data_IF_814106722586
#
_entry.id   IF_814106722586
#
_cell.length_a   1.000
_cell.length_b   1.000
_cell.length_c   1.000
_cell.angle_alpha   90.00
_cell.angle_beta   90.00
_cell.angle_gamma   90.00
#
_symmetry.space_group_name_H-M   'P 1'
#
loop_
_entity.id
_entity.type
_entity.pdbx_description
1 polymer ?
#
# COMPACT_ATOMS: atom_id res chain seq x y z
N UNK A 1 3.23 18.98 2.99
CA UNK A 1 4.71 18.20 3.24
C UNK A 1 5.23 18.38 1.57
N UNK A 2 6.67 19.40 1.28
CA UNK A 2 7.05 19.24 0.31
C UNK A 2 7.57 18.07 -0.22
N UNK A 3 8.06 17.97 -1.69
CA UNK A 3 8.16 16.96 -2.79
C UNK A 3 9.31 16.06 -1.73
N UNK A 4 10.61 16.88 -1.08
CA UNK A 4 11.50 16.30 -0.64
C UNK A 4 10.97 15.24 0.35
N UNK A 5 10.34 16.08 1.19
CA UNK A 5 9.84 15.79 2.69
C UNK A 5 8.91 13.99 2.27
N UNK A 6 8.22 14.25 1.20
CA UNK A 6 6.99 13.08 0.58
C UNK A 6 7.93 12.18 0.41
N UNK A 7 9.16 12.71 -0.50
CA UNK A 7 10.00 11.07 -1.10
C UNK A 7 10.59 10.60 0.06
N UNK A 8 11.23 11.17 0.86
CA UNK A 8 11.98 10.82 1.90
C UNK A 8 11.17 10.05 2.69
N UNK A 9 9.44 10.26 3.42
CA UNK A 9 8.69 9.83 3.87
C UNK A 9 8.16 8.28 2.98
N UNK A 10 7.61 8.88 1.65
CA UNK A 10 7.81 7.21 1.20
C UNK A 10 8.85 5.68 1.50
N UNK A 11 10.27 6.71 0.87
CA UNK A 11 11.28 5.78 0.84
C UNK A 11 11.52 4.88 2.71
N UNK A 12 10.90 5.86 3.69
CA UNK A 12 11.09 4.94 5.11
C UNK A 12 9.85 4.40 5.27
N UNK A 13 8.91 4.76 4.73
CA UNK A 13 7.49 3.58 4.68
C UNK A 13 7.73 2.28 4.31
N UNK A 14 8.16 2.42 2.95
CA UNK A 14 8.86 1.53 2.52
C UNK A 14 9.28 0.12 2.92
N UNK A 15 11.03 0.93 3.34
CA UNK A 15 11.31 0.43 4.18
C UNK A 15 11.33 -0.39 5.68
N UNK A 16 10.06 0.45 6.22
CA UNK A 16 9.39 0.08 7.77
C UNK A 16 8.65 -1.16 7.05
N UNK A 17 7.97 -1.26 6.19
CA UNK A 17 7.18 -2.29 5.78
C UNK A 17 7.60 -3.47 5.82
N UNK A 18 8.85 -3.49 4.80
CA UNK A 18 9.50 -4.84 3.93
C UNK A 18 10.16 -5.07 5.81
N UNK A 19 10.78 -4.11 6.09
CA UNK A 19 11.41 -4.88 7.53
C UNK A 19 10.45 -5.59 8.51
N UNK A 20 9.33 -5.26 9.02
CA UNK A 20 8.50 -5.61 9.59
C UNK A 20 7.53 -6.81 8.99
N UNK A 21 7.36 -7.04 7.12
CA UNK A 21 6.29 -8.24 7.51
C UNK A 21 6.75 -8.22 5.77
N UNK A 22 7.80 -8.06 5.15
CA UNK A 22 8.43 -8.74 3.91
C UNK A 22 7.70 -8.17 2.74
N UNK A 23 6.81 -7.18 3.10
CA UNK A 23 5.89 -6.59 1.74
C UNK A 23 5.73 -4.94 1.98
N UNK A 24 5.72 -4.06 1.07
CA UNK A 24 4.58 -2.93 1.16
C UNK A 24 3.94 -2.53 -0.10
N UNK A 25 2.88 -2.27 0.56
CA UNK A 25 1.66 -1.70 -0.78
C UNK A 25 1.25 -0.34 -0.62
N UNK A 26 1.24 0.81 -1.72
CA UNK A 26 1.22 1.53 -1.79
C UNK A 26 0.02 1.97 -1.13
N UNK A 27 -1.23 1.84 -1.13
CA UNK A 27 -2.80 1.93 -0.15
C UNK A 27 -1.94 2.37 1.43
N UNK A 28 -0.95 1.11 1.99
CA UNK A 28 -0.56 1.24 3.65
C UNK A 28 0.87 2.05 3.57
N UNK A 29 1.48 2.65 2.40
CA UNK A 29 1.88 3.53 2.74
C UNK A 29 1.65 4.98 2.52
N UNK A 30 0.65 5.14 1.76
CA UNK A 30 -0.40 6.48 2.08
C UNK A 30 -0.65 6.59 3.26
N UNK A 31 -1.43 5.37 4.39
CA UNK A 31 -1.93 5.46 4.88
C UNK A 31 -0.21 5.72 6.74
N UNK A 32 0.30 5.28 6.15
CA UNK A 32 1.91 5.01 7.01
C UNK A 32 2.73 6.84 7.33
N UNK A 33 2.13 7.27 6.38
CA UNK A 33 2.91 8.88 5.95
C UNK A 33 1.87 9.77 6.25
N UNK A 34 0.71 9.81 6.62
CA UNK A 34 -0.69 10.19 7.01
C UNK A 34 -1.38 11.35 5.90
N UNK A 35 -1.27 10.67 4.78
CA UNK A 35 -2.09 11.28 3.70
C UNK A 35 -3.13 10.32 3.64
N UNK A 36 -3.52 9.48 3.92
CA UNK A 36 -4.72 8.62 4.22
C UNK A 36 -5.08 8.33 5.39
N UNK A 37 -5.96 8.74 6.76
CA UNK A 37 -6.18 8.19 7.70
C UNK A 37 -6.84 6.65 7.56
N UNK A 38 -6.34 5.65 8.56
CA UNK A 38 -7.44 4.64 8.90
C UNK A 38 -9.13 4.77 8.41
N UNK A 39 -9.44 5.75 9.45
CA UNK A 39 -10.91 5.69 9.32
C UNK A 39 -11.42 5.94 8.24
N UNK A 40 -10.88 6.87 7.27
CA UNK A 40 -10.99 7.13 6.06
C UNK A 40 -10.88 5.82 4.95
N UNK A 41 -9.47 4.91 5.14
CA UNK A 41 -9.73 3.55 4.58
C UNK A 41 -10.29 2.87 4.79
N UNK A 42 -10.81 2.97 5.76
CA UNK A 42 -12.00 1.86 6.83
C UNK A 42 -13.18 2.25 5.62
N UNK A 43 -13.56 3.58 5.86
CA UNK A 43 -15.02 3.93 4.70
C UNK A 43 -14.59 3.49 3.33
N UNK A 44 -13.65 3.50 3.05
CA UNK A 44 -13.70 3.35 1.32
C UNK A 44 -13.30 1.69 1.52
N UNK A 45 -12.93 0.92 2.24
CA UNK A 45 -13.51 -0.59 2.01
C UNK A 45 -14.89 -0.62 2.67
N UNK A 46 -15.46 -0.17 2.99
CA UNK A 46 -17.23 -0.06 3.14
C UNK A 46 -18.05 0.10 1.63
N UNK A 47 -17.02 0.63 1.32
CA UNK A 47 -18.01 0.59 -0.45
C UNK A 47 -18.58 2.22 0.48
N UNK A 48 -17.79 2.65 0.92
CA UNK A 48 -19.03 4.21 1.47
C UNK A 48 -18.42 5.46 0.21
N UNK A 49 -17.32 5.16 0.22
CA UNK A 49 -16.26 6.57 -0.86
C UNK A 49 -16.10 5.90 -2.15
N UNK A 50 -16.71 6.80 -3.27
CA UNK A 50 -16.72 6.13 -5.03
C UNK A 50 -15.13 5.72 -5.31
N UNK A 51 -13.76 6.58 -4.42
CA UNK A 51 -12.78 6.14 -4.87
C UNK A 51 -11.56 6.75 -4.01
N UNK A 52 -10.92 5.99 -3.30
CA UNK A 52 -10.00 5.98 -2.55
C UNK A 52 -9.25 8.02 -2.30
N UNK A 53 -8.63 8.32 -3.92
CA UNK A 53 -7.98 9.65 -3.67
C UNK A 53 -9.17 10.84 -2.80
N UNK A 54 -10.26 10.34 -3.19
CA UNK A 54 -11.16 11.31 -2.54
C UNK A 54 -11.06 11.80 -1.46
N UNK A 55 -10.34 10.42 -0.84
CA UNK A 55 -10.88 10.32 0.74
C UNK A 55 -9.14 11.09 1.44
N UNK A 56 -8.03 11.33 0.11
CA UNK A 56 -6.56 11.24 0.67
C UNK A 56 -6.58 12.99 0.87
N UNK A 57 -5.57 13.36 1.68
CA UNK A 57 -5.21 15.03 2.23
C UNK A 57 -4.25 15.74 1.15
N UNK A 58 -3.97 14.73 0.27
CA UNK A 58 -2.85 15.40 -0.78
C UNK A 58 -3.34 15.81 -1.88
N UNK A 59 -3.11 16.51 -2.87
CA UNK A 59 -3.73 16.67 -4.29
C UNK A 59 -3.24 15.67 -5.19
N UNK A 60 -3.34 15.49 -6.44
CA UNK A 60 -3.09 14.65 -7.36
C UNK A 60 -1.92 14.13 -7.63
N UNK A 61 -1.11 15.50 -7.93
CA UNK A 61 0.43 15.56 -8.14
C UNK A 61 0.63 15.13 -6.51
N UNK A 62 0.79 15.06 -6.04
CA UNK A 62 1.43 14.45 -4.44
C UNK A 62 1.48 13.03 -4.33
N UNK A 63 0.17 12.73 -5.01
CA UNK A 63 -0.31 11.16 -5.39
C UNK A 63 0.73 10.44 -6.14
N UNK A 64 0.45 11.23 -7.22
CA UNK A 64 1.40 10.85 -8.36
C UNK A 64 2.88 10.22 -8.19
N UNK A 65 3.76 11.72 -7.13
CA UNK A 65 4.38 11.43 -7.25
C UNK A 65 5.11 10.33 -6.19
N UNK A 66 3.83 9.96 -5.04
CA UNK A 66 4.36 8.91 -3.81
C UNK A 66 4.05 7.57 -5.06
N UNK A 67 3.19 7.73 -5.60
CA UNK A 67 3.47 6.17 -6.19
C UNK A 67 4.64 6.12 -7.22
N UNK A 68 4.78 6.95 -7.89
CA UNK A 68 6.25 6.92 -8.84
C UNK A 68 7.71 6.42 -7.67
N UNK A 69 7.47 7.34 -6.45
CA UNK A 69 8.64 6.86 -5.61
C UNK A 69 8.68 5.75 -5.28
N UNK A 70 7.56 5.28 -4.98
CA UNK A 70 6.83 3.76 -4.42
C UNK A 70 7.78 2.68 -5.29
N UNK A 71 7.63 2.87 -6.34
CA UNK A 71 7.63 2.05 -7.67
C UNK A 71 8.88 2.34 -7.70
N UNK A 72 9.86 3.47 -8.14
CA UNK A 72 11.01 3.85 -7.79
C UNK A 72 11.97 2.72 -6.45
N UNK A 73 11.50 2.96 -5.72
CA UNK A 73 12.04 1.81 -4.53
C UNK A 73 11.87 0.85 -4.37
N UNK A 74 10.92 0.35 -4.95
CA UNK A 74 10.68 -0.97 -4.86
C UNK A 74 11.99 -1.93 -5.81
N UNK A 75 11.70 -0.89 -6.96
CA UNK A 75 12.84 -1.41 -8.37
C UNK A 75 14.39 -1.85 -7.39
N UNK A 76 14.42 -0.21 -7.12
CA UNK A 76 16.27 -0.22 -6.64
C UNK A 76 16.36 -1.76 -5.40
N UNK A 77 15.70 -1.88 -4.47
CA UNK A 77 15.63 -3.13 -3.36
C UNK A 77 15.44 -4.51 -4.09
N UNK A 78 14.82 -4.15 -5.61
CA UNK A 78 14.66 -5.88 -6.06
C UNK A 78 13.30 -6.38 -5.67
N UNK A 79 12.63 -5.25 -5.07
CA UNK A 79 11.28 -6.36 -4.82
C UNK A 79 10.54 -7.03 -5.87
N UNK A 80 9.75 -7.87 -5.99
CA UNK A 80 8.83 -8.69 -6.80
C UNK A 80 7.43 -8.13 -6.81
N UNK A 81 6.86 -7.58 -7.79
CA UNK A 81 5.64 -7.16 -7.55
C UNK A 81 4.91 -7.83 -7.94
N UNK A 82 3.49 -8.15 -7.29
CA UNK A 82 2.13 -8.42 -6.91
C UNK A 82 1.09 -7.88 -6.99
N UNK A 83 -0.02 -7.96 -7.55
CA UNK A 83 -0.95 -7.65 -7.85
C UNK A 83 -2.01 -8.12 -6.96
N UNK A 84 -2.88 -7.24 -5.99
CA UNK A 84 -3.64 -7.28 -4.86
C UNK A 84 -5.02 -7.20 -5.42
N UNK A 85 -5.93 -7.91 -4.88
CA UNK A 85 -7.29 -7.08 -5.71
C UNK A 85 -7.93 -6.36 -4.07
N UNK A 86 -8.60 -5.10 -4.19
CA UNK A 86 -8.99 -4.97 -2.94
C UNK A 86 -10.75 -4.68 -3.05
N UNK A 87 -11.40 -5.17 -2.35
CA UNK A 87 -12.37 -5.95 -2.53
C UNK A 87 -13.70 -5.28 -1.48
N UNK A 88 -15.14 -4.82 -1.45
CA UNK A 88 -15.39 -3.82 -0.41
C UNK A 88 -15.76 -5.02 0.34
N UNK A 89 -15.63 -4.53 1.63
CA UNK A 89 -15.75 -5.21 2.78
C UNK A 89 -17.64 -5.36 3.33
N UNK A 90 -18.00 -6.27 3.98
CA UNK A 90 -19.58 -5.86 4.13
C UNK A 90 -20.50 -6.31 2.91
N UNK A 91 -21.37 -6.38 3.87
CA UNK A 91 -22.54 -6.63 2.47
C UNK A 91 -22.87 -7.68 2.09
N UNK A 92 -23.82 -8.23 1.64
CA UNK A 92 -24.43 -9.17 1.00
C UNK A 92 -24.10 -9.22 -0.71
N UNK A 93 -24.11 -10.37 -0.80
CA UNK A 93 -23.27 -11.19 -2.22
C UNK A 93 -22.01 -11.25 -2.21
N UNK A 94 -21.57 -11.19 -3.74
CA UNK A 94 -20.67 -10.82 -4.08
C UNK A 94 -20.06 -9.75 -4.12
N UNK A 95 -18.37 -9.10 -3.41
CA UNK A 95 -18.30 -8.56 -2.90
C UNK A 95 -17.27 -7.84 -4.74
N UNK A 96 -17.66 -5.96 -4.62
CA UNK A 96 -17.41 -5.64 -5.63
C UNK A 96 -16.20 -5.12 -5.77
N UNK A 97 -15.06 -4.91 -6.57
CA UNK A 97 -13.73 -4.26 -6.78
C UNK A 97 -13.93 -2.64 -6.43
N UNK A 98 -13.55 -2.53 -5.40
CA UNK A 98 -12.98 -0.99 -5.42
C UNK A 98 -12.03 -0.22 -6.32
N UNK A 99 -12.30 1.28 -6.35
CA UNK A 99 -11.53 1.90 -7.14
C UNK A 99 -10.56 3.09 -6.71
N UNK A 100 -9.57 3.34 -7.19
CA UNK A 100 -8.50 3.87 -6.03
C UNK A 100 -8.48 5.45 -6.79
N UNK A 101 -8.82 5.34 -7.92
CA UNK A 101 -8.48 6.87 -8.55
C UNK A 101 -9.49 7.69 -9.00
N UNK A 102 -9.59 8.91 -9.14
CA UNK A 102 -10.55 9.68 -9.55
C UNK A 102 -10.60 9.10 -11.51
N UNK A 103 -9.80 9.55 -11.75
CA UNK A 103 -9.80 9.16 -13.22
C UNK A 103 -10.28 7.41 -14.04
N UNK A 104 -9.55 6.44 -12.86
CA UNK A 104 -10.02 5.25 -13.31
C UNK A 104 -9.06 4.53 -14.50
N UNK A 105 -8.06 5.42 -14.64
CA UNK A 105 -7.42 4.69 -15.07
C UNK A 105 -6.42 3.21 -14.74
N UNK A 106 -6.75 2.09 -15.87
CA UNK A 106 -6.74 1.43 -15.42
C UNK A 106 -4.89 1.26 -15.24
N UNK A 107 -4.27 1.84 -15.56
CA UNK A 107 -3.04 1.95 -15.58
C UNK A 107 -2.50 2.55 -13.93
N UNK A 108 -3.70 3.79 -13.49
CA UNK A 108 -3.31 4.06 -12.14
C UNK A 108 -3.83 3.46 -11.42
N UNK A 109 -5.06 2.65 -11.14
CA UNK A 109 -5.76 1.73 -10.49
C UNK A 109 -4.33 0.50 -10.95
N UNK A 110 -3.90 0.07 -11.42
CA UNK A 110 -2.93 -0.84 -11.38
C UNK A 110 -1.69 -0.75 -10.60
N UNK A 111 -1.12 0.66 -10.53
CA UNK A 111 -0.37 0.97 -9.68
C UNK A 111 -0.99 1.22 -7.78
N UNK A 112 -1.58 1.55 -7.71
CA UNK A 112 -2.12 1.25 -5.97
C UNK A 112 -2.72 -0.10 -5.70
N UNK A 113 -2.44 -1.31 -7.32
CA UNK A 113 -3.30 -2.47 -6.69
C UNK A 113 -2.02 -3.16 -6.37
N UNK A 114 -0.83 -3.21 -6.60
CA UNK A 114 0.65 -3.70 -6.97
C UNK A 114 1.09 -3.55 -5.75
N UNK A 115 1.68 -4.78 -4.79
CA UNK A 115 2.52 -5.24 -3.64
C UNK A 115 3.54 -4.74 -3.80
N UNK A 116 5.07 -5.02 -2.87
CA UNK A 116 5.97 -5.40 -3.63
C UNK A 116 6.41 -6.06 -2.64
N UNK A 117 6.95 -7.50 -2.57
CA UNK A 117 7.36 -8.45 -2.03
C UNK A 117 8.91 -8.80 -1.88
N UNK A 118 9.39 -8.48 -0.67
CA UNK A 118 10.58 -9.23 -0.44
C UNK A 118 10.59 -10.70 -0.02
N UNK A 119 10.67 -11.82 -1.39
CA UNK A 119 10.71 -13.23 -0.97
C UNK A 119 11.04 -13.51 0.28
N UNK A 120 12.76 -13.12 -0.17
CA UNK A 120 14.20 -13.13 1.46
C UNK A 120 13.84 -13.05 2.56
N UNK A 121 12.77 -11.75 2.17
CA UNK A 121 12.53 -11.54 4.46
C UNK A 121 11.45 -11.86 4.83
N UNK A 122 10.03 -12.56 3.92
CA UNK A 122 9.23 -13.30 3.86
C UNK A 122 9.70 -14.67 4.76
N UNK A 123 10.01 -15.07 3.70
CA UNK A 123 10.89 -16.23 4.34
C UNK A 123 11.89 -16.38 5.83
N UNK A 124 12.86 -15.47 6.09
CA UNK A 124 12.98 -14.97 7.11
C UNK A 124 12.17 -15.01 8.26
N UNK A 125 11.38 -14.25 7.83
CA UNK A 125 9.59 -13.55 9.06
C UNK A 125 9.48 -14.57 9.37
N UNK A 126 9.12 -15.87 8.31
CA UNK A 126 8.40 -17.09 8.69
C UNK A 126 9.52 -18.15 9.26
N UNK A 127 10.68 -18.34 9.35
CA UNK A 127 11.42 -19.12 9.74
C UNK A 127 11.88 -18.56 11.28
N UNK A 128 11.44 -17.15 11.88
CA UNK A 128 11.61 -16.85 13.24
C UNK A 128 10.46 -17.35 13.63
N UNK A 129 9.16 -16.89 13.44
CA UNK A 129 8.10 -17.81 13.58
C UNK A 129 8.21 -19.05 13.91
N UNK A 130 8.58 -20.20 13.19
CA UNK A 130 8.85 -21.15 13.58
C UNK A 130 9.55 -21.70 14.97
N UNK A 131 10.61 -20.99 14.96
CA UNK A 131 11.52 -21.07 15.88
C UNK A 131 11.23 -20.71 17.43
N UNK A 132 10.70 -19.87 17.33
CA UNK A 132 10.21 -18.68 18.62
C UNK A 132 9.55 -19.81 19.82
N UNK A 133 8.57 -20.53 19.37
CA UNK A 133 8.38 -21.02 20.85
C UNK A 133 8.58 -22.47 21.30
N UNK A 134 9.40 -22.78 20.59
CA UNK A 134 10.24 -24.40 21.23
C UNK A 134 11.53 -24.09 22.00
N UNK A 135 11.61 -24.80 22.76
CA UNK A 135 12.06 -24.81 23.87
C UNK A 135 11.39 -24.31 25.62
N UNK A 136 10.48 -23.51 25.49
CA UNK A 136 9.70 -23.20 26.20
C UNK A 136 9.04 -24.04 27.13
#
# INVERSE_FOLDING_TARGET
MNNQELTKKVHGAVANQISQRGYTAPVDVLMEIGILTKQKYEEWRNGRVDYLERVCTSNLSKLSLAMHEIRSCAQKMGLKPSISQYRQWGGKGAKRPLRFSKSGNPGIEKWYATHFVDEKRVAALKAQQQKAPEGE
#
